data_IF_957549980134
#
_entry.id   IF_957549980134
#
_cell.length_a   1.000
_cell.length_b   1.000
_cell.length_c   1.000
_cell.angle_alpha   90.00
_cell.angle_beta   90.00
_cell.angle_gamma   90.00
#
_symmetry.space_group_name_H-M   'P 1'
#
loop_
_entity.id
_entity.type
_entity.pdbx_description
1 polymer ?
#
# COMPACT_ATOMS: atom_id res chain seq x y z
N UNK A 1 -1.22 -21.07 28.68
CA UNK A 1 -0.38 -21.16 27.31
C UNK A 1 0.29 -19.76 27.18
N UNK A 2 1.29 -19.82 27.25
CA UNK A 2 2.63 -20.46 27.44
C UNK A 2 2.95 -20.79 26.42
N UNK A 3 3.80 -20.15 25.64
CA UNK A 3 4.07 -20.13 24.61
C UNK A 3 5.49 -19.80 24.69
N UNK A 4 6.57 -20.59 24.54
CA UNK A 4 7.78 -21.26 25.01
C UNK A 4 8.18 -21.47 23.28
N UNK A 5 8.19 -20.24 22.61
CA UNK A 5 9.42 -20.16 21.26
C UNK A 5 10.69 -19.52 21.84
N UNK A 6 12.04 -20.69 21.60
CA UNK A 6 13.15 -20.59 21.96
C UNK A 6 13.51 -20.01 20.45
N UNK A 7 14.07 -18.68 20.66
CA UNK A 7 14.99 -17.63 19.50
C UNK A 7 15.98 -18.55 18.90
N UNK A 8 15.71 -19.52 18.01
CA UNK A 8 16.76 -20.24 17.11
C UNK A 8 16.39 -19.20 15.51
N UNK A 9 17.75 -18.29 15.84
CA UNK A 9 17.88 -17.62 14.31
C UNK A 9 19.03 -16.84 14.44
N UNK A 10 19.65 -15.94 13.06
CA UNK A 10 20.83 -15.26 13.21
C UNK A 10 20.76 -14.07 14.53
N UNK A 11 21.65 -13.25 15.00
CA UNK A 11 21.52 -12.30 15.97
C UNK A 11 21.21 -11.30 15.11
N UNK A 12 20.72 -10.80 13.92
CA UNK A 12 19.92 -10.03 13.19
C UNK A 12 18.43 -10.50 12.96
N UNK A 13 18.22 -11.95 12.57
CA UNK A 13 16.89 -11.96 13.16
C UNK A 13 15.88 -12.55 14.06
N UNK A 14 17.10 -12.41 15.00
CA UNK A 14 16.02 -12.25 16.69
C UNK A 14 15.85 -10.68 16.61
N UNK A 15 16.87 -9.93 16.41
CA UNK A 15 16.71 -8.00 16.47
C UNK A 15 15.30 -7.98 15.65
N UNK A 16 15.34 -8.30 14.35
CA UNK A 16 14.22 -8.16 13.56
C UNK A 16 12.71 -8.98 14.34
N UNK A 17 12.80 -10.02 15.16
CA UNK A 17 11.48 -10.20 15.44
C UNK A 17 11.19 -9.25 16.79
N UNK A 18 12.16 -8.88 17.21
CA UNK A 18 12.12 -7.81 18.40
C UNK A 18 11.61 -6.73 18.32
N UNK A 19 11.84 -6.16 16.84
CA UNK A 19 11.61 -5.00 16.37
C UNK A 19 10.03 -5.39 15.83
N UNK A 20 9.86 -6.21 15.28
CA UNK A 20 8.21 -6.40 15.69
C UNK A 20 7.52 -6.66 16.06
N UNK A 21 7.85 -7.07 17.22
CA UNK A 21 7.01 -7.25 18.07
C UNK A 21 6.78 -5.95 18.64
N UNK A 22 7.92 -4.96 19.05
CA UNK A 22 7.64 -3.86 19.82
C UNK A 22 7.05 -2.96 18.87
N UNK A 23 7.22 -3.02 17.54
CA UNK A 23 5.83 -2.37 16.45
C UNK A 23 4.29 -2.59 16.81
N UNK A 24 4.47 -3.85 17.37
CA UNK A 24 2.80 -4.27 17.13
C UNK A 24 2.56 -4.06 18.66
N UNK A 25 3.57 -4.26 19.91
CA UNK A 25 3.05 -2.89 20.91
C UNK A 25 2.89 -1.47 20.76
N UNK A 26 4.09 -0.64 20.42
CA UNK A 26 3.74 0.31 20.16
C UNK A 26 2.33 0.62 19.61
N UNK A 27 1.64 0.01 18.02
CA UNK A 27 0.62 0.39 17.93
C UNK A 27 -0.38 0.00 18.60
N UNK A 28 -0.87 -1.03 19.60
CA UNK A 28 -1.86 -1.02 20.28
C UNK A 28 -1.89 0.08 21.53
N UNK A 29 -0.62 0.53 22.04
CA UNK A 29 -0.78 1.74 22.58
C UNK A 29 -1.40 3.05 22.12
N UNK A 30 -0.88 3.37 21.14
CA UNK A 30 -1.30 4.22 20.37
C UNK A 30 -2.62 4.21 19.87
N UNK A 31 -3.36 3.03 19.72
CA UNK A 31 -4.63 2.72 19.46
C UNK A 31 -5.74 3.10 20.61
N UNK A 32 -5.15 2.83 21.86
CA UNK A 32 -5.36 3.16 23.47
C UNK A 32 -5.38 4.70 23.62
N UNK A 33 -4.27 5.28 22.82
CA UNK A 33 -4.16 6.88 23.25
C UNK A 33 -4.97 7.60 22.84
N UNK A 34 -5.35 6.67 21.21
CA UNK A 34 -6.43 7.80 20.36
C UNK A 34 -7.59 7.41 21.09
N UNK A 35 -8.02 6.28 21.83
CA UNK A 35 -9.50 6.13 22.53
C UNK A 35 -9.81 6.57 23.25
N UNK A 36 -8.69 6.96 24.38
CA UNK A 36 -8.76 7.49 25.57
C UNK A 36 -9.20 9.16 25.17
N UNK A 37 -8.84 9.57 23.83
CA UNK A 37 -9.82 11.04 23.54
C UNK A 37 -10.98 11.37 23.02
N UNK A 38 -11.69 12.38 23.93
CA UNK A 38 -13.09 12.32 23.42
C UNK A 38 -12.69 13.04 22.08
N UNK A 39 -13.96 12.98 21.07
CA UNK A 39 -14.57 13.59 20.10
C UNK A 39 -14.68 14.99 20.03
N UNK A 40 -14.91 15.61 20.78
CA UNK A 40 -15.01 17.15 20.77
C UNK A 40 -13.56 17.70 21.24
N UNK A 41 -12.32 17.12 21.92
CA UNK A 41 -11.33 17.49 23.02
C UNK A 41 -10.06 18.16 21.92
N UNK A 42 -10.34 19.11 20.72
CA UNK A 42 -9.22 19.61 19.93
C UNK A 42 -8.68 19.54 20.62
N UNK A 43 -7.65 20.01 22.04
CA UNK A 43 -6.52 20.59 22.66
C UNK A 43 -6.02 18.90 22.66
N UNK A 44 -6.73 18.44 23.37
CA UNK A 44 -5.90 16.73 23.51
C UNK A 44 -5.56 16.00 22.42
N UNK A 45 -6.20 16.33 21.38
CA UNK A 45 -6.00 15.31 20.43
C UNK A 45 -4.92 15.93 19.47
N UNK A 46 -4.49 17.36 19.71
CA UNK A 46 -3.56 17.63 19.13
C UNK A 46 -2.02 17.13 20.14
N UNK A 47 -1.98 17.30 21.35
CA UNK A 47 -1.47 16.75 22.64
C UNK A 47 -1.03 15.12 22.39
N UNK A 48 -2.06 14.21 22.70
CA UNK A 48 -1.63 13.30 21.89
C UNK A 48 -1.07 12.97 20.34
N UNK A 49 -2.13 13.32 19.28
CA UNK A 49 -0.87 13.04 18.00
C UNK A 49 0.18 13.45 18.12
N UNK A 50 0.83 14.84 18.90
CA UNK A 50 2.26 14.89 19.33
C UNK A 50 2.90 13.63 19.93
N UNK A 51 2.74 13.30 20.96
CA UNK A 51 2.66 12.03 21.92
C UNK A 51 3.50 11.13 21.21
N UNK A 52 1.83 10.69 20.24
CA UNK A 52 2.02 9.49 19.35
C UNK A 52 3.59 9.67 18.50
N UNK A 53 3.82 10.87 18.00
CA UNK A 53 4.69 11.52 16.83
C UNK A 53 5.88 11.18 17.26
N UNK A 54 6.20 11.76 18.98
CA UNK A 54 7.29 11.34 19.33
C UNK A 54 7.95 10.12 19.77
N UNK A 55 6.61 9.46 20.63
CA UNK A 55 7.14 7.65 20.35
C UNK A 55 7.46 6.80 19.02
N UNK A 56 6.66 7.45 17.95
CA UNK A 56 7.05 6.90 16.92
C UNK A 56 8.01 7.16 16.29
N UNK A 57 9.18 7.96 16.62
CA UNK A 57 10.47 8.77 16.56
C UNK A 57 11.79 7.99 17.04
N UNK A 58 11.50 7.85 18.78
CA UNK A 58 11.88 7.18 19.48
C UNK A 58 12.15 5.91 19.38
N UNK A 59 11.17 5.08 18.92
CA UNK A 59 11.23 3.54 18.67
C UNK A 59 11.81 3.12 17.14
N UNK A 60 11.79 4.55 16.11
CA UNK A 60 12.22 4.72 14.80
C UNK A 60 14.08 4.59 15.52
N UNK A 61 14.12 5.48 16.19
CA UNK A 61 15.99 5.76 16.43
C UNK A 61 16.15 5.04 17.00
N UNK A 62 15.34 4.34 17.60
CA UNK A 62 16.13 2.85 19.18
C UNK A 62 16.78 1.88 17.81
N UNK A 63 15.88 1.38 17.35
CA UNK A 63 15.36 0.43 16.32
C UNK A 63 16.75 0.72 14.69
N UNK A 64 17.02 1.98 14.19
CA UNK A 64 18.00 2.04 13.86
C UNK A 64 19.51 1.61 14.60
N UNK A 65 19.65 2.62 15.48
CA UNK A 65 21.15 2.48 16.55
C UNK A 65 21.32 0.84 16.82
N UNK A 66 20.01 -0.05 16.82
CA UNK A 66 20.39 -1.39 17.34
C UNK A 66 20.64 -2.22 16.24
N UNK A 67 20.64 -1.99 14.76
CA UNK A 67 20.63 -2.40 13.87
C UNK A 67 22.11 -1.99 13.18
N UNK A 68 22.61 -0.79 13.37
CA UNK A 68 24.15 0.38 13.31
C UNK A 68 25.11 -0.58 13.39
N UNK A 69 24.54 -1.28 15.15
CA UNK A 69 25.73 -1.69 16.28
C UNK A 69 25.96 -3.30 15.74
N UNK A 70 24.84 -4.05 15.35
CA UNK A 70 25.10 -5.15 14.62
C UNK A 70 25.51 -5.00 13.79
N UNK A 71 25.55 -3.84 12.74
CA UNK A 71 26.30 -4.23 11.21
C UNK A 71 27.75 -3.89 12.03
N UNK A 72 28.21 -3.43 13.16
CA UNK A 72 29.50 -2.93 13.30
C UNK A 72 29.85 -4.19 14.11
N UNK A 73 29.25 -5.14 14.46
CA UNK A 73 29.29 -6.50 15.33
C UNK A 73 29.91 -7.09 14.52
N UNK A 74 29.31 -7.27 13.50
CA UNK A 74 29.70 -8.21 12.13
C UNK A 74 31.00 -8.21 11.65
N UNK A 75 31.08 -6.68 11.07
CA UNK A 75 32.72 -6.99 10.52
C UNK A 75 33.57 -6.32 11.60
N UNK A 76 33.38 -6.44 12.74
CA UNK A 76 34.76 -6.74 13.48
C UNK A 76 35.26 -8.28 14.48
N UNK A 77 34.17 -9.06 13.77
CA UNK A 77 34.47 -10.21 13.80
C UNK A 77 35.13 -11.06 12.99
N UNK A 78 35.27 -10.69 11.76
CA UNK A 78 35.97 -10.95 10.64
C UNK A 78 37.18 -10.21 9.74
N UNK A 79 38.16 -10.43 10.88
CA UNK A 79 39.75 -9.84 10.89
C UNK A 79 40.28 -11.36 11.00
N UNK A 80 40.44 -11.84 9.70
CA UNK A 80 41.35 -12.87 9.36
C UNK A 80 41.12 -13.48 8.29
N UNK A 81 40.91 -12.85 6.78
CA UNK A 81 41.14 -13.68 5.30
C UNK A 81 40.44 -13.17 4.28
N UNK A 82 41.37 -12.08 3.97
CA UNK A 82 41.16 -12.09 2.63
C UNK A 82 42.04 -10.37 2.49
N UNK A 83 43.29 -10.20 2.65
CA UNK A 83 44.41 -9.48 2.18
C UNK A 83 44.87 -10.15 1.45
N UNK A 84 44.54 -10.76 0.06
CA UNK A 84 45.25 -11.63 -0.73
C UNK A 84 44.79 -11.40 -2.33
N UNK A 85 44.00 -9.90 -2.67
CA UNK A 85 43.46 -9.91 -4.30
C UNK A 85 43.99 -8.42 -4.25
N UNK A 86 44.82 -7.97 -4.15
CA UNK A 86 45.07 -6.45 -4.32
C UNK A 86 46.29 -5.85 -4.77
N UNK A 87 47.16 -7.23 -5.48
CA UNK A 87 48.21 -6.97 -5.70
C UNK A 87 48.30 -7.87 -7.04
N UNK A 88 48.26 -7.09 -8.38
CA UNK A 88 48.30 -7.48 -9.42
C UNK A 88 47.80 -6.40 -10.50
N UNK A 89 48.62 -5.11 -10.74
CA UNK A 89 49.03 -4.58 -12.10
C UNK A 89 49.74 -3.31 -11.42
N UNK A 90 50.65 -3.45 -11.08
CA UNK A 90 51.38 -2.30 -10.85
C UNK A 90 52.94 -1.81 -11.67
N UNK A 91 52.02 -1.40 -13.64
CA UNK A 91 52.78 -1.35 -14.29
C UNK A 91 51.88 -0.56 -15.07
N UNK A 92 51.55 0.73 -15.75
CA UNK A 92 53.40 1.72 -15.79
C UNK A 92 52.45 2.70 -16.20
N UNK A 93 52.98 4.26 -15.47
CA UNK A 93 52.74 5.49 -15.43
C UNK A 93 52.05 5.95 -16.67
N UNK A 94 51.56 7.02 -15.98
CA UNK A 94 50.78 8.56 -16.37
C UNK A 94 49.51 8.52 -16.86
N UNK A 95 49.10 9.53 -16.09
CA UNK A 95 47.68 10.45 -16.32
C UNK A 95 46.14 10.03 -15.33
N UNK A 96 45.89 10.55 -14.66
CA UNK A 96 44.52 11.46 -14.00
C UNK A 96 43.59 10.80 -14.38
N UNK A 97 43.08 10.34 -12.48
CA UNK A 97 41.80 10.73 -12.12
C UNK A 97 41.62 10.11 -11.01
N UNK A 98 41.32 11.01 -9.91
CA UNK A 98 40.90 11.03 -8.77
C UNK A 98 39.76 10.27 -8.24
N UNK A 99 39.69 8.96 -8.14
CA UNK A 99 38.11 8.32 -7.76
C UNK A 99 37.87 8.61 -6.59
N UNK A 100 37.07 9.98 -6.22
CA UNK A 100 36.33 10.23 -4.76
C UNK A 100 34.94 9.38 -5.35
N UNK A 101 34.89 8.95 -3.94
CA UNK A 101 33.77 8.38 -3.91
C UNK A 101 32.64 9.51 -3.51
N UNK A 102 31.52 10.18 -4.83
CA UNK A 102 30.48 11.09 -4.49
C UNK A 102 29.78 10.59 -3.75
N UNK A 103 29.79 10.94 -2.42
CA UNK A 103 28.85 11.02 -1.48
C UNK A 103 27.03 11.41 -2.54
N UNK A 104 26.24 10.72 -2.76
CA UNK A 104 24.94 11.00 -3.33
C UNK A 104 24.30 12.69 -2.94
N UNK A 105 24.46 13.30 -3.96
CA UNK A 105 23.83 14.63 -3.96
C UNK A 105 22.52 14.70 -3.27
N UNK A 106 22.27 15.71 -2.26
CA UNK A 106 21.17 16.56 -1.84
C UNK A 106 19.69 16.08 -2.70
N UNK A 107 20.03 16.40 -3.95
CA UNK A 107 19.09 16.45 -4.94
C UNK A 107 18.61 14.63 -5.09
N UNK A 108 19.51 14.07 -5.17
CA UNK A 108 19.42 12.37 -5.56
C UNK A 108 18.94 11.70 -4.25
N UNK A 109 19.44 12.08 -2.91
CA UNK A 109 18.70 11.32 -1.37
C UNK A 109 17.47 11.74 -1.78
N UNK A 110 16.72 13.07 -2.24
CA UNK A 110 15.16 13.78 -2.55
C UNK A 110 14.60 12.86 -3.35
N UNK A 111 14.92 12.55 -4.47
CA UNK A 111 14.43 11.52 -5.40
C UNK A 111 14.49 10.14 -4.72
N UNK A 112 15.38 9.78 -4.49
CA UNK A 112 15.04 8.37 -3.88
C UNK A 112 14.33 8.25 -2.90
N UNK A 113 13.92 9.19 -2.05
CA UNK A 113 12.87 8.81 -1.19
C UNK A 113 11.87 9.37 -1.37
N UNK A 114 11.75 10.09 -2.71
CA UNK A 114 10.15 10.12 -3.17
C UNK A 114 9.78 8.62 -4.20
N UNK A 115 11.13 7.79 -4.60
CA UNK A 115 10.75 6.75 -5.52
C UNK A 115 10.42 6.08 -4.16
N UNK A 116 11.01 5.67 -3.38
CA UNK A 116 10.53 4.85 -2.54
C UNK A 116 9.40 5.00 -1.73
N UNK A 117 9.03 6.18 -1.66
CA UNK A 117 7.37 6.28 -1.09
C UNK A 117 6.16 5.84 -2.44
N UNK A 118 6.46 6.23 -3.60
CA UNK A 118 5.82 5.72 -4.57
C UNK A 118 5.69 4.06 -4.81
N UNK A 119 6.64 3.86 -4.26
CA UNK A 119 6.89 1.91 -4.74
C UNK A 119 6.37 1.33 -3.15
N UNK A 120 6.42 1.92 -1.94
CA UNK A 120 5.99 1.56 -1.24
C UNK A 120 4.08 1.39 -1.32
N UNK A 121 3.85 2.68 -1.62
CA UNK A 121 2.43 2.95 -2.18
C UNK A 121 1.80 1.96 -3.32
N UNK A 122 2.34 1.95 -3.84
CA UNK A 122 2.03 0.92 -4.61
C UNK A 122 2.09 -0.58 -4.77
N UNK A 123 2.77 -0.75 -3.67
CA UNK A 123 3.33 -2.44 -2.94
C UNK A 123 1.85 -2.59 -2.89
N UNK A 124 1.40 -1.56 -1.64
CA UNK A 124 0.07 -1.22 -0.63
C UNK A 124 -1.19 -1.33 -1.41
N UNK A 125 -1.15 -0.47 -2.43
CA UNK A 125 -2.43 -0.67 -3.66
C UNK A 125 -2.54 -2.33 -4.19
N UNK A 126 -1.15 -2.98 -4.37
CA UNK A 126 -1.56 -4.62 -4.92
C UNK A 126 -1.63 -5.18 -3.99
N UNK A 127 -1.05 -5.44 -2.99
CA UNK A 127 -1.53 -6.24 -1.55
C UNK A 127 -3.12 -5.94 -1.63
N UNK A 128 -3.65 -5.02 -1.52
CA UNK A 128 -5.05 -4.29 -1.47
C UNK A 128 -6.34 -4.99 -2.41
N UNK A 129 -5.34 -5.13 -3.73
CA UNK A 129 -5.82 -5.32 -4.95
C UNK A 129 -6.37 -6.74 -4.98
N UNK A 130 -4.96 -7.59 -4.75
CA UNK A 130 -5.08 -9.11 -4.12
C UNK A 130 -5.92 -9.51 -3.24
N UNK A 131 -6.29 -8.59 -2.20
CA UNK A 131 -6.79 -9.42 -0.69
C UNK A 131 -8.61 -8.82 -1.79
N UNK A 132 -9.06 -7.86 -2.42
CA UNK A 132 -9.81 -7.55 -2.72
C UNK A 132 -10.75 -8.42 -4.32
N UNK A 133 -9.91 -9.04 -4.57
CA UNK A 133 -9.48 -10.19 -5.68
C UNK A 133 -10.31 -11.31 -5.05
N UNK A 134 -9.96 -11.62 -3.49
CA UNK A 134 -10.83 -12.93 -2.64
C UNK A 134 -12.39 -12.34 -2.24
N UNK A 135 -12.47 -10.91 -2.68
CA UNK A 135 -13.19 -10.22 -1.39
C UNK A 135 -14.78 -10.92 -1.62
N UNK A 136 -15.67 -10.43 -0.64
CA UNK A 136 -17.00 -11.05 -0.99
C UNK A 136 -17.79 -10.49 -2.44
N UNK A 137 -17.19 -9.22 -2.60
CA UNK A 137 -17.56 -8.38 -3.76
C UNK A 137 -17.22 -9.64 -5.09
N UNK A 138 -16.29 -10.06 -5.06
CA UNK A 138 -15.72 -10.35 -6.16
C UNK A 138 -16.49 -11.85 -7.04
N UNK A 139 -15.92 -12.07 -4.93
CA UNK A 139 -16.92 -13.79 -4.99
C UNK A 139 -18.35 -13.70 -5.60
N UNK A 140 -19.69 -12.60 -5.19
CA UNK A 140 -20.85 -12.39 -5.78
C UNK A 140 -20.44 -12.20 -7.18
N UNK A 141 -20.04 -11.30 -7.37
CA UNK A 141 -19.80 -10.83 -9.02
C UNK A 141 -19.44 -12.37 -10.11
N UNK A 142 -18.34 -13.02 -9.90
CA UNK A 142 -18.20 -14.31 -10.11
C UNK A 142 -19.06 -15.43 -9.90
N UNK A 143 -19.67 -15.24 -9.05
CA UNK A 143 -21.06 -16.46 -9.17
C UNK A 143 -22.54 -15.98 -10.12
N UNK A 144 -22.53 -14.44 -9.94
CA UNK A 144 -23.27 -14.00 -11.11
C UNK A 144 -22.86 -14.03 -12.70
N UNK A 145 -21.44 -13.71 -13.14
CA UNK A 145 -21.08 -13.87 -14.12
C UNK A 145 -21.24 -15.62 -14.50
N UNK A 146 -21.29 -16.63 -13.50
CA UNK A 146 -21.10 -17.97 -13.87
C UNK A 146 -22.97 -18.27 -14.92
N UNK A 147 -23.53 -17.72 -13.35
CA UNK A 147 -25.46 -17.74 -13.73
C UNK A 147 -25.21 -17.29 -15.13
N UNK A 148 -24.95 -15.93 -15.42
CA UNK A 148 -25.19 -15.49 -16.56
C UNK A 148 -24.65 -16.47 -17.62
N UNK A 149 -23.47 -17.00 -17.62
CA UNK A 149 -22.55 -17.51 -18.73
C UNK A 149 -23.60 -18.92 -19.21
N UNK A 150 -24.23 -19.88 -18.00
CA UNK A 150 -25.25 -20.48 -18.15
C UNK A 150 -26.42 -20.58 -19.21
N UNK A 151 -26.60 -18.98 -19.05
CA UNK A 151 -27.95 -18.51 -19.96
C UNK A 151 -27.75 -17.95 -21.53
N UNK A 152 -26.32 -18.16 -21.62
CA UNK A 152 -25.21 -17.33 -22.75
C UNK A 152 -25.80 -16.14 -22.56
N UNK A 153 -25.27 -15.03 -21.19
CA UNK A 153 -25.44 -13.58 -20.91
C UNK A 153 -24.12 -13.35 -20.46
N UNK A 154 -24.07 -12.08 -20.68
CA UNK A 154 -22.76 -11.40 -20.61
C UNK A 154 -23.29 -10.12 -19.87
N UNK A 155 -22.72 -9.90 -18.87
CA UNK A 155 -22.55 -8.79 -17.92
C UNK A 155 -21.75 -7.71 -18.87
N UNK A 156 -22.54 -6.32 -19.11
CA UNK A 156 -21.72 -5.08 -19.63
C UNK A 156 -21.79 -4.44 -19.06
N UNK A 157 -20.82 -3.52 -18.53
CA UNK A 157 -20.44 -2.35 -17.94
C UNK A 157 -20.96 -0.81 -17.91
N UNK A 158 -21.56 -0.50 -17.59
CA UNK A 158 -22.37 0.63 -17.65
C UNK A 158 -21.79 1.83 -15.96
N UNK A 159 -21.56 2.88 -16.52
CA UNK A 159 -20.56 3.76 -15.93
C UNK A 159 -21.77 3.89 -14.39
N UNK A 160 -21.24 3.79 -13.21
CA UNK A 160 -21.93 4.13 -12.13
C UNK A 160 -22.08 5.73 -11.68
N UNK A 161 -23.03 6.32 -12.61
CA UNK A 161 -23.70 7.42 -11.99
C UNK A 161 -25.17 7.73 -11.72
N UNK A 162 -26.11 8.43 -11.41
CA UNK A 162 -26.98 8.53 -11.09
C UNK A 162 -28.19 8.58 -12.66
N UNK A 163 -27.67 8.14 -13.73
CA UNK A 163 -28.17 7.88 -14.79
C UNK A 163 -27.97 6.09 -15.21
N UNK A 164 -27.39 5.01 -14.59
CA UNK A 164 -26.88 4.32 -14.75
C UNK A 164 -28.58 2.99 -15.18
N UNK A 165 -29.67 3.36 -14.50
CA UNK A 165 -30.66 2.22 -14.99
C UNK A 165 -31.06 2.59 -16.73
N UNK A 166 -31.32 4.32 -16.58
CA UNK A 166 -31.66 4.84 -18.09
C UNK A 166 -30.74 3.95 -18.79
N UNK A 167 -28.92 4.65 -18.83
CA UNK A 167 -28.22 3.68 -20.06
C UNK A 167 -27.93 2.45 -20.02
N UNK A 168 -28.41 1.65 -18.87
CA UNK A 168 -28.69 0.08 -19.22
C UNK A 168 -29.40 -0.31 -19.91
N UNK A 169 -30.76 0.54 -19.83
CA UNK A 169 -31.96 0.16 -21.28
C UNK A 169 -31.45 1.13 -22.76
N UNK A 170 -30.88 1.92 -22.21
CA UNK A 170 -30.85 2.56 -23.45
C UNK A 170 -29.74 1.81 -24.26
N UNK A 171 -28.73 1.51 -23.86
CA UNK A 171 -27.67 0.00 -24.43
C UNK A 171 -28.94 -0.74 -24.97
N UNK A 172 -29.61 -1.61 -23.96
CA UNK A 172 -30.04 -2.88 -24.32
C UNK A 172 -30.97 -2.13 -25.28
N UNK A 173 -31.90 -1.22 -25.72
CA UNK A 173 -32.62 -0.91 -26.93
C UNK A 173 -31.75 -0.35 -27.97
N UNK A 174 -30.58 0.02 -28.19
CA UNK A 174 -29.78 0.49 -29.23
C UNK A 174 -29.11 -1.08 -29.62
N UNK A 175 -28.97 -1.97 -28.93
CA UNK A 175 -28.69 -3.46 -29.60
C UNK A 175 -29.91 -4.23 -30.19
N UNK A 176 -30.94 -3.36 -29.59
CA UNK A 176 -31.95 -4.58 -30.14
C UNK A 176 -32.69 -3.07 -31.50
N UNK A 177 -31.90 -2.67 -32.07
CA UNK A 177 -32.13 -1.44 -33.30
C UNK A 177 -33.05 -0.33 -33.00
N UNK A 178 -33.67 0.03 -31.90
CA UNK A 178 -34.05 1.37 -31.54
C UNK A 178 -32.99 2.07 -30.79
N UNK A 179 -33.00 3.43 -31.45
CA UNK A 179 -31.60 4.50 -30.86
C UNK A 179 -32.80 5.29 -29.54
N UNK A 180 -32.21 4.96 -28.47
CA UNK A 180 -33.15 6.01 -27.62
C UNK A 180 -31.93 6.73 -26.67
N UNK A 181 -31.99 8.09 -26.14
CA UNK A 181 -30.75 8.72 -25.41
C UNK A 181 -31.77 8.24 -23.87
N UNK A 182 -31.07 8.87 -23.22
CA UNK A 182 -31.08 9.12 -21.30
C UNK A 182 -32.30 9.92 -21.04
N UNK A 183 -32.03 11.19 -22.00
CA UNK A 183 -33.13 12.05 -21.22
C UNK A 183 -34.50 11.46 -21.96
N UNK A 184 -34.61 10.95 -22.99
CA UNK A 184 -35.89 10.35 -23.84
C UNK A 184 -36.57 9.59 -22.77
N UNK A 185 -35.55 8.28 -22.53
CA UNK A 185 -36.07 7.49 -21.37
C UNK A 185 -36.75 8.22 -20.21
N UNK A 186 -35.95 8.86 -19.78
CA UNK A 186 -36.71 9.26 -18.57
C UNK A 186 -38.00 10.17 -18.59
N UNK A 187 -38.03 11.02 -19.51
CA UNK A 187 -38.90 12.31 -19.87
C UNK A 187 -40.42 10.66 -20.51
N UNK A 188 -40.31 9.44 -21.19
CA UNK A 188 -41.27 8.61 -21.41
C UNK A 188 -41.46 8.19 -20.15
N UNK A 189 -40.71 7.56 -19.12
CA UNK A 189 -41.06 7.17 -18.21
C UNK A 189 -42.03 7.50 -17.29
N UNK A 190 -41.05 9.04 -17.21
CA UNK A 190 -42.12 10.21 -16.26
C UNK A 190 -43.54 10.50 -17.02
N UNK A 191 -43.52 10.35 -18.16
CA UNK A 191 -44.84 10.77 -18.88
C UNK A 191 -45.87 9.46 -18.22
N UNK A 192 -45.20 7.99 -18.46
CA UNK A 192 -46.14 7.22 -18.56
C UNK A 192 -46.29 7.02 -17.22
N UNK A 193 -45.57 7.09 -15.90
CA UNK A 193 -46.07 6.91 -14.61
C UNK A 193 -46.74 7.74 -14.20
N UNK A 194 -47.16 9.32 -14.88
CA UNK A 194 -47.88 10.40 -14.82
C UNK A 194 -48.96 10.10 -15.26
N UNK A 195 -49.17 9.12 -16.13
CA UNK A 195 -50.24 9.06 -16.77
C UNK A 195 -50.67 9.71 -18.19
N UNK A 196 -49.71 10.81 -19.04
CA UNK A 196 -50.16 11.74 -19.86
C UNK A 196 -49.23 11.43 -21.04
N UNK A 197 -49.25 9.71 -21.00
CA UNK A 197 -48.56 8.84 -22.16
C UNK A 197 -49.65 8.45 -23.08
N UNK A 198 -50.77 8.57 -23.13
CA UNK A 198 -52.18 8.27 -23.76
C UNK A 198 -53.38 9.29 -24.12
N UNK A 199 -52.32 10.30 -23.48
CA UNK A 199 -53.85 11.60 -23.94
C UNK A 199 -52.63 12.74 -24.77
#
# INVERSE_FOLDING_TARGET
MADLDGEEGTPEEILHQKHRREKKELQAEIQKLKSNVSKGDKKKKKDVAKQIADLESELSSRHAKEVAELENQTTNAGSENQVAEKLENLTTEDTEQSNRDKRPSKAQKRRDKKAQKIKEREELIQEQEIENLSGARNVEFNRIKAILKEMNLQIHEIPSDGNCLYKAIAHQLNKSGTTSSNEDLRNLCAKYMTGKYYV
#
